data_IF_163972671290
#
_entry.id   IF_163972671290
#
_cell.length_a   1.000
_cell.length_b   1.000
_cell.length_c   1.000
_cell.angle_alpha   90.00
_cell.angle_beta   90.00
_cell.angle_gamma   90.00
#
_symmetry.space_group_name_H-M   'P 1'
#
loop_
_entity.id
_entity.type
_entity.pdbx_description
1 polymer ?
#
# COMPACT_ATOMS: atom_id res chain seq x y z
N UNK A 1 -8.58 2.14 5.61
CA UNK A 1 -7.76 1.15 6.66
C UNK A 1 -7.09 0.22 5.86
N UNK A 2 -5.57 -0.09 5.47
CA UNK A 2 -5.61 -0.94 5.02
C UNK A 2 -4.58 -2.06 6.39
N UNK A 3 -4.27 -3.50 5.82
CA UNK A 3 -3.73 -4.50 6.73
C UNK A 3 -2.48 -5.21 5.50
N UNK A 4 -1.71 -4.41 5.07
CA UNK A 4 -0.30 -5.07 4.28
C UNK A 4 0.19 -6.15 5.16
N UNK A 5 0.04 -7.23 4.41
CA UNK A 5 1.15 -8.52 4.93
C UNK A 5 1.79 -8.92 3.67
N UNK A 6 3.31 -8.55 4.26
CA UNK A 6 4.52 -8.41 3.79
C UNK A 6 4.83 -10.27 3.84
N UNK A 7 5.16 -11.12 3.13
CA UNK A 7 5.44 -12.77 3.70
C UNK A 7 7.08 -12.17 4.56
N UNK A 8 7.18 -11.48 5.73
CA UNK A 8 8.33 -11.40 6.50
C UNK A 8 7.94 -12.18 7.95
N UNK A 9 8.83 -11.42 9.11
CA UNK A 9 8.39 -11.63 10.49
C UNK A 9 8.07 -9.87 11.05
N UNK A 10 7.31 -9.19 10.31
CA UNK A 10 7.00 -8.10 10.75
C UNK A 10 5.57 -7.64 10.01
N UNK A 11 4.96 -6.67 11.64
CA UNK A 11 3.55 -6.44 11.05
C UNK A 11 3.31 -4.93 10.55
N UNK A 12 2.53 -4.85 9.64
CA UNK A 12 2.23 -3.64 9.19
C UNK A 12 0.56 -3.35 9.14
N UNK A 13 0.13 -1.81 9.52
CA UNK A 13 -1.06 -1.18 9.76
C UNK A 13 -0.35 -0.04 8.54
N UNK A 14 -1.98 0.32 7.75
CA UNK A 14 -2.01 1.18 7.22
C UNK A 14 -3.56 1.83 7.06
N UNK A 15 -2.65 3.35 7.33
CA UNK A 15 -4.09 4.07 6.96
C UNK A 15 -3.71 5.45 6.49
N UNK A 16 -4.89 6.09 5.95
CA UNK A 16 -4.94 7.17 5.20
C UNK A 16 -6.17 7.72 4.49
N UNK A 17 -5.84 8.48 3.36
CA UNK A 17 -7.26 8.88 2.03
C UNK A 17 -6.90 8.54 0.99
N UNK A 18 -8.24 8.39 -0.05
CA UNK A 18 -8.04 8.28 -1.24
C UNK A 18 -8.75 9.17 -1.48
N UNK A 19 -8.55 9.45 -3.21
CA UNK A 19 -9.75 10.37 -4.00
C UNK A 19 -9.52 9.31 -5.15
N UNK A 20 -11.19 8.64 -5.69
CA UNK A 20 -11.25 8.64 -6.55
C UNK A 20 -12.21 9.46 -7.45
N UNK A 21 -11.70 9.47 -9.02
CA UNK A 21 -11.99 10.53 -10.24
C UNK A 21 -12.89 9.43 -11.00
N UNK A 22 -13.96 9.66 -11.85
CA UNK A 22 -14.58 8.99 -12.65
C UNK A 22 -13.55 9.36 -13.96
N UNK A 23 -13.56 8.89 -15.04
CA UNK A 23 -12.41 8.63 -16.41
C UNK A 23 -13.22 7.93 -17.54
N UNK A 24 -14.03 7.83 -17.87
CA UNK A 24 -14.61 7.00 -19.11
C UNK A 24 -14.48 5.86 -18.15
N UNK A 25 -14.26 4.68 -19.03
CA UNK A 25 -14.82 3.45 -18.50
C UNK A 25 -14.03 2.58 -17.33
N UNK A 26 -13.44 4.30 -16.58
CA UNK A 26 -12.43 3.40 -15.70
C UNK A 26 -12.65 4.53 -14.40
N UNK A 27 -11.90 4.57 -12.94
CA UNK A 27 -11.76 4.59 -12.03
C UNK A 27 -10.50 5.60 -11.90
N UNK A 28 -10.11 6.54 -11.95
CA UNK A 28 -8.61 7.08 -11.56
C UNK A 28 -8.44 7.20 -10.11
N UNK A 29 -7.79 6.33 -9.49
CA UNK A 29 -7.33 6.22 -8.10
C UNK A 29 -6.44 7.05 -7.01
N UNK A 30 -6.06 8.15 -6.06
CA UNK A 30 -5.16 8.75 -5.43
C UNK A 30 -5.19 8.75 -4.00
N UNK A 31 -4.18 7.62 -4.08
CA UNK A 31 -4.34 7.55 -2.73
C UNK A 31 -3.03 8.12 -1.70
N UNK A 32 -3.13 8.63 -0.45
CA UNK A 32 -1.97 9.31 0.18
C UNK A 32 -2.14 7.91 1.55
N UNK A 33 -1.30 7.20 2.03
CA UNK A 33 -1.55 6.69 3.25
C UNK A 33 0.00 6.85 4.27
N UNK A 34 -0.31 6.55 5.60
CA UNK A 34 0.80 6.18 6.40
C UNK A 34 0.72 4.71 6.58
N UNK A 35 1.68 4.01 6.84
CA UNK A 35 2.04 2.70 7.16
C UNK A 35 2.96 2.55 8.66
N UNK A 36 2.40 2.01 9.68
CA UNK A 36 2.76 1.55 10.87
C UNK A 36 3.45 0.11 11.11
N UNK A 37 5.18 -0.27 11.13
CA UNK A 37 5.41 -1.36 11.19
C UNK A 37 5.68 -1.55 12.57
N UNK A 38 5.49 -2.78 12.93
CA UNK A 38 5.43 -3.16 14.52
C UNK A 38 6.26 -4.65 14.68
N UNK A 39 7.08 -4.98 15.14
CA UNK A 39 7.86 -6.29 15.74
C UNK A 39 6.40 -7.10 16.20
N UNK A 40 6.73 -8.51 16.04
CA UNK A 40 6.09 -10.18 16.43
C UNK A 40 7.08 -10.52 17.51
N UNK A 41 6.43 -11.61 18.34
CA UNK A 41 7.41 -12.47 18.89
C UNK A 41 8.26 -12.75 18.70
N UNK A 42 8.01 -13.23 16.95
CA UNK A 42 9.12 -13.54 16.19
C UNK A 42 9.71 -12.97 15.58
N UNK A 43 9.73 -12.12 15.35
CA UNK A 43 11.23 -10.43 15.13
C UNK A 43 11.76 -10.26 16.64
N UNK A 44 11.59 -10.20 17.61
CA UNK A 44 12.41 -10.15 19.04
C UNK A 44 13.50 -11.53 18.52
N UNK A 45 12.84 -12.74 18.38
CA UNK A 45 13.57 -14.02 18.63
C UNK A 45 14.38 -14.23 17.50
N UNK A 46 14.53 -13.75 15.92
CA UNK A 46 15.10 -13.27 15.25
C UNK A 46 16.28 -12.52 15.36
N UNK A 47 16.16 -11.21 16.20
CA UNK A 47 16.75 -10.02 16.89
C UNK A 47 17.93 -10.46 17.51
N UNK A 48 17.85 -12.38 18.29
CA UNK A 48 18.85 -12.65 18.81
C UNK A 48 19.70 -13.46 17.84
N UNK A 49 19.83 -13.73 16.67
CA UNK A 49 20.31 -14.11 15.89
C UNK A 49 21.16 -13.41 14.89
N UNK A 50 21.90 -13.87 14.20
CA UNK A 50 22.61 -12.94 13.42
C UNK A 50 21.51 -12.92 11.94
N UNK A 51 20.87 -13.59 11.69
CA UNK A 51 20.09 -13.31 10.38
C UNK A 51 19.09 -12.05 10.76
N UNK A 52 19.28 -11.36 9.30
CA UNK A 52 18.47 -10.51 9.08
C UNK A 52 16.94 -10.92 8.05
N UNK A 53 16.04 -10.10 7.68
CA UNK A 53 14.59 -10.46 7.18
C UNK A 53 14.90 -8.86 6.14
N UNK A 54 14.43 -9.35 5.16
CA UNK A 54 13.66 -7.98 4.46
C UNK A 54 12.38 -7.21 4.42
N UNK A 55 12.63 -6.53 4.99
CA UNK A 55 11.13 -5.15 5.74
C UNK A 55 11.69 -4.01 5.28
N UNK A 56 10.20 -3.33 5.08
CA UNK A 56 10.21 -2.12 5.15
C UNK A 56 9.82 -1.14 6.37
N UNK A 57 10.78 0.00 6.96
CA UNK A 57 10.34 0.98 8.33
C UNK A 57 8.71 1.29 7.85
N UNK A 58 8.81 1.90 8.78
CA UNK A 58 7.32 3.12 8.88
C UNK A 58 7.76 4.24 7.22
N UNK A 59 6.33 4.58 6.96
CA UNK A 59 6.63 5.11 5.78
C UNK A 59 5.35 6.07 5.49
N UNK A 60 5.42 6.87 4.39
CA UNK A 60 4.31 7.41 3.85
C UNK A 60 4.18 6.25 2.59
N UNK A 61 3.36 6.49 1.70
CA UNK A 61 2.63 5.58 0.48
C UNK A 61 1.72 6.38 -0.37
N UNK A 62 2.63 6.36 -1.35
CA UNK A 62 1.69 7.54 -1.98
C UNK A 62 1.05 6.18 -3.36
N UNK A 63 -0.09 6.44 -3.47
CA UNK A 63 -0.62 5.36 -4.07
C UNK A 63 -1.24 5.93 -5.56
N UNK A 64 -1.20 5.42 -6.83
CA UNK A 64 -1.55 5.96 -8.20
C UNK A 64 -2.12 4.40 -8.72
N UNK A 65 -3.54 4.87 -9.24
CA UNK A 65 -4.02 3.69 -9.09
C UNK A 65 -5.51 3.76 -10.58
N UNK A 66 -5.76 2.74 -11.16
CA UNK A 66 -6.99 2.47 -12.04
C UNK A 66 -8.07 1.31 -11.26
N UNK A 67 -8.99 1.79 -11.25
CA UNK A 67 -9.81 0.77 -11.17
C UNK A 67 -11.09 0.29 -12.44
N UNK A 68 -11.20 -0.57 -12.57
CA UNK A 68 -11.94 -1.19 -14.13
C UNK A 68 -13.26 -2.23 -13.47
N UNK A 69 -14.41 -1.45 -13.59
CA UNK A 69 -15.71 -2.42 -13.06
C UNK A 69 -15.84 -3.23 -14.32
N UNK A 70 -16.03 -4.25 -13.51
CA UNK A 70 -16.00 -5.44 -13.82
C UNK A 70 -17.56 -6.19 -14.27
N UNK A 71 -18.12 -6.15 -13.28
CA UNK A 71 -19.41 -6.02 -13.10
C UNK A 71 -20.30 -5.57 -12.05
N UNK A 72 -21.59 -5.15 -12.23
CA UNK A 72 -22.37 -4.13 -11.62
C UNK A 72 -23.74 -4.28 -11.28
N UNK A 73 -24.62 -4.44 -9.91
CA UNK A 73 -25.80 -5.22 -9.79
C UNK A 73 -26.18 -4.23 -8.82
N UNK A 74 -27.56 -4.36 -9.15
CA UNK A 74 -28.08 -3.72 -7.97
C UNK A 74 -28.46 -4.26 -7.04
N UNK A 75 -28.20 -4.19 -5.11
CA UNK A 75 -28.55 -5.06 -4.45
C UNK A 75 -29.50 -4.43 -3.21
N UNK A 76 -30.63 -5.12 -3.19
CA UNK A 76 -31.28 -4.95 -1.93
C UNK A 76 -30.99 -5.80 -1.14
N UNK A 77 -30.84 -5.01 0.25
CA UNK A 77 -30.49 -6.01 1.47
C UNK A 77 -31.61 -6.52 1.90
N UNK A 78 -31.55 -7.73 2.69
CA UNK A 78 -32.71 -8.51 3.37
C UNK A 78 -33.65 -8.10 4.14
N UNK A 79 -32.99 -7.00 4.50
CA UNK A 79 -33.88 -5.85 5.87
C UNK A 79 -34.32 -4.43 4.91
N UNK A 80 -35.64 -4.44 4.98
CA UNK A 80 -36.17 -3.99 4.47
C UNK A 80 -36.38 -1.98 4.51
N UNK A 81 -35.23 -1.52 5.60
CA UNK A 81 -34.50 -0.40 5.99
C UNK A 81 -33.56 0.37 5.15
N UNK A 82 -33.03 -0.57 4.75
CA UNK A 82 -31.66 -0.43 3.91
C UNK A 82 -32.10 0.05 2.49
N UNK A 83 -31.30 1.19 2.51
CA UNK A 83 -32.46 1.82 1.04
C UNK A 83 -31.30 0.88 0.08
N UNK A 84 -31.85 1.07 -1.36
CA UNK A 84 -31.16 -0.07 -2.45
C UNK A 84 -29.63 0.40 -2.69
N UNK A 85 -28.52 -0.77 -2.66
CA UNK A 85 -27.63 -0.07 -2.66
C UNK A 85 -26.88 -0.76 -3.87
N UNK A 86 -25.70 -0.19 -4.50
CA UNK A 86 -25.12 -0.51 -5.87
C UNK A 86 -23.87 -1.14 -5.41
N UNK A 87 -23.57 -2.05 -6.46
CA UNK A 87 -22.50 -3.26 -5.76
C UNK A 87 -21.60 -2.95 -7.04
N UNK A 88 -20.83 -2.68 -7.12
CA UNK A 88 -19.73 -2.60 -8.35
C UNK A 88 -18.38 -3.44 -7.88
N UNK A 89 -18.42 -4.62 -8.95
CA UNK A 89 -16.89 -5.82 -8.90
C UNK A 89 -16.29 -4.98 -9.67
N UNK A 90 -14.95 -4.77 -9.24
CA UNK A 90 -13.62 -3.95 -9.74
C UNK A 90 -12.66 -4.84 -9.75
N UNK A 91 -11.70 -4.69 -10.87
CA UNK A 91 -10.48 -4.84 -11.08
C UNK A 91 -9.53 -3.66 -10.70
N UNK A 92 -8.47 -3.59 -10.18
CA UNK A 92 -7.67 -2.65 -9.77
C UNK A 92 -6.24 -3.63 -10.29
N UNK A 93 -5.84 -1.95 -10.79
CA UNK A 93 -3.90 -2.19 -11.08
C UNK A 93 -3.29 -0.20 -9.78
N UNK A 94 -2.36 -0.60 -9.32
CA UNK A 94 -1.88 0.45 -8.94
C UNK A 94 -0.18 0.43 -8.92
N UNK A 95 0.49 1.85 -8.81
CA UNK A 95 1.73 1.87 -8.53
C UNK A 95 1.69 2.55 -7.41
N UNK A 96 2.50 2.26 -6.38
CA UNK A 96 2.91 2.62 -4.92
C UNK A 96 4.11 2.90 -5.21
N UNK A 97 4.30 4.29 -4.31
CA UNK A 97 5.88 4.81 -4.18
C UNK A 97 5.62 5.02 -2.59
N UNK A 98 7.19 4.43 -2.24
CA UNK A 98 7.32 4.33 -1.19
C UNK A 98 8.09 5.29 -0.24
N UNK A 99 7.42 6.31 0.64
CA UNK A 99 8.41 7.85 0.50
C UNK A 99 8.52 7.41 2.54
N UNK A 100 9.92 7.34 2.54
CA UNK A 100 10.95 7.37 3.93
C UNK A 100 11.41 8.41 4.08
N UNK A 101 10.35 9.18 5.04
CA UNK A 101 11.52 10.72 5.59
C UNK A 101 12.61 10.69 6.44
N UNK A 102 12.86 10.01 6.90
CA UNK A 102 14.31 9.86 7.20
C UNK A 102 15.34 9.30 6.57
N UNK A 103 14.93 8.39 5.60
CA UNK A 103 16.05 8.53 4.76
C UNK A 103 16.98 9.75 4.11
N UNK A 104 15.98 11.07 4.12
CA UNK A 104 16.52 12.10 3.26
C UNK A 104 17.55 12.84 4.37
N UNK A 105 17.84 12.59 5.46
CA UNK A 105 18.02 13.48 6.77
C UNK A 105 19.63 13.86 6.21
N UNK A 106 20.46 13.39 5.80
CA UNK A 106 21.66 13.37 5.11
C UNK A 106 21.96 14.01 4.33
N UNK A 107 20.98 14.47 3.06
CA UNK A 107 20.68 13.82 1.54
C UNK A 107 20.78 15.80 1.26
N UNK A 108 21.82 16.08 0.49
CA UNK A 108 21.61 17.54 -0.45
C UNK A 108 20.45 17.44 -0.99
N UNK A 109 19.98 19.06 -1.06
CA UNK A 109 18.57 19.31 -2.07
C UNK A 109 19.16 18.36 -3.04
N UNK A 110 19.78 18.49 -4.10
CA UNK A 110 20.35 17.92 -5.12
C UNK A 110 20.33 15.94 -5.11
N UNK A 111 20.64 15.66 -4.15
CA UNK A 111 20.34 14.27 -4.26
C UNK A 111 19.54 14.00 -3.51
N UNK A 112 18.37 14.46 -2.79
CA UNK A 112 16.85 14.31 -2.54
C UNK A 112 16.23 14.65 -3.73
N UNK A 113 16.43 15.30 -4.57
CA UNK A 113 15.43 15.52 -5.91
C UNK A 113 15.87 14.42 -6.68
N UNK A 114 17.42 13.55 -7.11
CA UNK A 114 17.38 12.68 -7.72
C UNK A 114 17.55 11.22 -7.12
N UNK A 115 16.75 11.25 -5.55
CA UNK A 115 16.37 10.36 -5.08
C UNK A 115 15.23 9.85 -5.21
N UNK A 116 14.40 10.95 -5.68
CA UNK A 116 12.86 11.05 -5.73
C UNK A 116 12.63 10.66 -6.99
N UNK A 117 13.20 10.17 -7.94
CA UNK A 117 13.19 10.02 -9.17
C UNK A 117 13.74 8.18 -9.47
N UNK A 118 15.14 8.12 -8.55
CA UNK A 118 15.78 6.72 -8.72
C UNK A 118 15.16 5.44 -7.89
N UNK A 119 14.81 4.33 -8.45
CA UNK A 119 13.69 2.85 -8.46
C UNK A 119 14.12 2.55 -7.31
N UNK A 120 15.36 3.11 -6.46
CA UNK A 120 15.60 2.21 -5.55
C UNK A 120 16.60 3.41 -4.44
N UNK A 121 16.43 2.88 -3.01
CA UNK A 121 16.75 3.55 -2.20
C UNK A 121 18.63 3.36 -2.28
N UNK A 122 19.31 4.90 -2.16
CA UNK A 122 21.06 4.63 -2.36
C UNK A 122 21.67 3.93 -1.15
N UNK A 123 22.70 4.08 -0.74
CA UNK A 123 23.89 3.50 0.24
C UNK A 123 23.54 4.17 1.41
N UNK A 124 23.15 5.22 1.34
CA UNK A 124 23.35 6.59 2.31
C UNK A 124 22.03 6.63 3.23
N UNK A 125 20.67 6.22 1.90
CA UNK A 125 19.33 6.86 2.21
C UNK A 125 19.04 5.43 3.35
N UNK A 126 19.55 4.14 3.04
CA UNK A 126 19.73 3.05 4.02
C UNK A 126 20.30 3.08 5.49
N UNK A 127 21.32 3.76 5.08
CA UNK A 127 22.08 3.64 6.47
C UNK A 127 21.16 4.88 7.05
N UNK A 128 20.69 5.75 6.86
CA UNK A 128 19.95 6.74 7.31
C UNK A 128 18.21 5.97 8.31
N UNK A 129 17.74 5.11 7.30
CA UNK A 129 16.80 4.17 7.67
C UNK A 129 17.83 3.00 8.81
N UNK A 130 18.82 2.97 9.13
CA UNK A 130 19.33 1.78 10.15
C UNK A 130 18.40 2.36 11.72
N UNK A 131 18.55 3.12 11.54
CA UNK A 131 18.08 4.11 13.02
C UNK A 131 16.19 3.54 13.32
N UNK A 132 15.59 4.10 12.13
CA UNK A 132 14.35 3.89 12.00
C UNK A 132 13.92 2.25 11.59
N UNK A 133 14.65 0.99 11.36
CA UNK A 133 14.27 -0.18 11.18
C UNK A 133 14.06 -0.83 12.57
N UNK A 134 13.23 -1.75 12.40
CA UNK A 134 13.37 -3.06 13.55
C UNK A 134 14.37 -3.96 13.66
N UNK A 135 14.83 -4.12 14.87
CA UNK A 135 15.56 -5.44 14.89
C UNK A 135 15.24 -6.90 13.78
N UNK A 136 16.87 -6.57 13.50
CA UNK A 136 16.53 -8.10 12.33
C UNK A 136 15.63 -7.65 11.28
N UNK A 137 15.32 -6.35 10.81
CA UNK A 137 15.08 -5.97 10.11
C UNK A 137 16.41 -5.64 8.59
N UNK A 138 16.05 -6.25 7.61
CA UNK A 138 16.93 -5.29 6.84
C UNK A 138 16.39 -4.62 5.80
N UNK A 139 16.63 -3.01 5.79
CA UNK A 139 15.64 -2.71 4.42
C UNK A 139 15.90 -2.65 3.30
N UNK A 140 14.09 -3.10 2.87
CA UNK A 140 13.85 -3.21 1.41
C UNK A 140 14.55 -2.21 0.28
N UNK A 141 15.26 -1.73 -0.32
CA UNK A 141 15.81 -0.86 -1.40
C UNK A 141 14.70 -0.43 -2.37
N UNK A 142 13.68 -1.21 -1.94
CA UNK A 142 12.60 -1.00 -3.83
C UNK A 142 11.95 0.48 -3.03
N UNK A 143 11.92 1.46 -3.86
CA UNK A 143 11.08 2.98 -4.07
C UNK A 143 9.42 2.31 -4.33
N UNK A 144 9.21 1.34 -5.41
CA UNK A 144 8.16 1.35 -5.90
C UNK A 144 8.05 -0.27 -5.91
N UNK A 145 5.98 0.05 -6.07
CA UNK A 145 5.82 -1.97 -5.87
C UNK A 145 4.60 -1.87 -6.65
N UNK A 146 4.38 -2.68 -7.59
CA UNK A 146 3.12 -2.96 -8.03
C UNK A 146 2.13 -3.75 -7.96
N UNK A 147 0.95 -3.33 -7.59
CA UNK A 147 0.02 -4.26 -6.72
C UNK A 147 -1.72 -4.27 -8.13
N UNK A 148 -1.80 -5.26 -7.84
CA UNK A 148 -2.98 -5.76 -8.76
C UNK A 148 -4.11 -6.59 -7.73
N UNK A 149 -5.28 -6.62 -7.64
CA UNK A 149 -6.43 -7.11 -7.19
C UNK A 149 -7.63 -6.79 -7.77
N UNK A 150 -8.66 -7.17 -6.75
CA UNK A 150 -9.78 -7.38 -6.75
C UNK A 150 -10.78 -6.42 -5.81
N UNK A 151 -11.89 -6.20 -6.13
CA UNK A 151 -12.45 -4.89 -5.25
C UNK A 151 -14.28 -5.23 -5.31
N UNK A 152 -14.38 -4.93 -4.47
CA UNK A 152 -15.71 -4.45 -4.12
C UNK A 152 -16.48 -2.98 -3.64
N UNK A 153 -17.00 -2.49 -4.24
CA UNK A 153 -17.57 -1.06 -4.22
C UNK A 153 -19.13 -1.34 -3.46
N UNK A 154 -19.86 -1.19 -2.21
CA UNK A 154 -21.43 -0.39 -2.12
C UNK A 154 -21.41 0.96 -2.12
N UNK A 155 -22.23 1.34 -3.07
CA UNK A 155 -22.81 2.61 -2.84
C UNK A 155 -24.37 2.59 -2.53
N UNK A 156 -24.24 3.86 -1.73
CA UNK A 156 -25.71 3.49 -0.99
C UNK A 156 -26.42 5.24 -1.53
N UNK A 157 -27.44 5.19 -1.77
CA UNK A 157 -28.41 6.17 -2.56
C UNK A 157 -28.21 7.82 -1.77
N UNK A 158 -27.51 7.75 -0.67
CA UNK A 158 -27.09 8.77 0.20
C UNK A 158 -25.86 9.53 -0.51
N UNK A 159 -25.08 8.45 -1.16
CA UNK A 159 -23.75 9.16 -1.85
C UNK A 159 -22.60 8.34 -0.46
N UNK A 160 -22.80 7.59 0.61
CA UNK A 160 -21.95 6.67 0.92
C UNK A 160 -21.64 5.83 0.23
N UNK A 161 -20.73 5.35 0.53
CA UNK A 161 -19.91 3.97 -0.50
C UNK A 161 -18.81 3.72 0.56
N UNK A 162 -18.86 2.18 0.42
CA UNK A 162 -17.90 1.19 1.09
C UNK A 162 -17.18 0.85 0.23
N UNK A 163 -15.72 0.20 0.02
CA UNK A 163 -15.00 -0.36 -0.93
C UNK A 163 -14.10 -1.01 0.03
N UNK A 164 -14.51 -2.45 -0.37
CA UNK A 164 -13.29 -3.37 0.11
C UNK A 164 -12.26 -4.04 -0.76
N UNK A 165 -11.33 -3.73 -0.90
CA UNK A 165 -10.10 -4.87 -1.88
C UNK A 165 -9.35 -5.08 -1.41
N UNK A 166 -8.81 -6.69 -2.04
CA UNK A 166 -7.69 -7.38 -1.91
C UNK A 166 -6.91 -7.25 -3.13
N UNK A 167 -5.78 -6.66 -2.71
CA UNK A 167 -4.37 -6.74 -3.60
C UNK A 167 -3.29 -7.43 -3.27
N UNK A 168 -2.65 -7.91 -4.94
CA UNK A 168 -1.25 -8.19 -4.56
C UNK A 168 0.18 -7.93 -4.73
N UNK A 169 1.13 -7.61 -3.77
CA UNK A 169 1.79 -7.03 -4.40
C UNK A 169 2.75 -7.90 -5.45
N UNK A 170 2.97 -7.29 -6.46
CA UNK A 170 3.50 -8.41 -7.45
C UNK A 170 5.08 -8.15 -7.43
N UNK A 171 6.36 -8.99 -8.08
CA UNK A 171 7.43 -8.10 -7.98
C UNK A 171 7.67 -8.08 -9.61
N UNK A 172 6.87 -7.51 -10.54
CA UNK A 172 6.97 -7.57 -11.87
C UNK A 172 8.13 -6.40 -11.81
N UNK A 173 8.36 -5.76 -10.82
CA UNK A 173 9.47 -4.64 -11.04
C UNK A 173 10.84 -4.71 -9.94
N UNK A 174 10.60 -6.09 -9.53
CA UNK A 174 12.15 -6.69 -9.02
C UNK A 174 13.17 -6.33 -9.39
N UNK A 175 13.36 -6.59 -10.82
CA UNK A 175 14.56 -6.50 -11.98
C UNK A 175 15.04 -5.01 -11.93
N UNK A 176 14.02 -3.98 -11.50
CA UNK A 176 14.28 -2.53 -11.61
C UNK A 176 14.95 -1.96 -10.10
N UNK A 177 14.10 -2.58 -9.11
CA UNK A 177 13.81 -1.71 -7.43
C UNK A 177 14.42 -2.71 -6.67
N UNK A 178 15.58 -3.83 -6.94
CA UNK A 178 16.18 -4.67 -5.48
C UNK A 178 15.58 -5.19 -4.73
N UNK A 179 14.56 -5.99 -5.01
CA UNK A 179 13.71 -5.88 -3.91
C UNK A 179 13.80 -7.55 -3.48
N UNK A 180 13.79 -7.59 -2.04
CA UNK A 180 14.18 -9.09 -1.96
C UNK A 180 12.45 -9.36 -1.39
N UNK A 181 11.61 -8.68 -1.13
CA UNK A 181 10.34 -8.80 -1.15
C UNK A 181 9.67 -9.56 -2.77
N UNK A 182 9.02 -10.61 -2.48
CA UNK A 182 8.80 -11.50 -3.59
C UNK A 182 7.35 -11.27 -3.67
N UNK A 183 6.47 -11.30 -2.54
CA UNK A 183 4.72 -11.22 -2.77
C UNK A 183 4.89 -10.53 -1.28
N UNK A 184 3.11 -10.24 -1.48
CA UNK A 184 2.60 -9.52 -0.18
C UNK A 184 1.13 -9.66 -0.83
N UNK A 185 0.18 -9.54 0.12
CA UNK A 185 -1.47 -9.49 0.32
C UNK A 185 -1.68 -8.24 0.91
N UNK A 186 -2.52 -6.83 0.56
CA UNK A 186 -2.59 -6.40 1.22
C UNK A 186 -4.59 -5.97 1.29
N UNK A 187 -4.89 -6.45 2.24
CA UNK A 187 -6.72 -5.94 2.23
C UNK A 187 -7.04 -4.43 2.64
N UNK A 188 -7.10 -4.07 1.92
CA UNK A 188 -7.73 -2.42 2.38
C UNK A 188 -9.68 -2.10 2.02
N UNK A 189 -9.91 -1.65 3.31
CA UNK A 189 -11.05 -1.27 3.74
C UNK A 189 -10.92 0.11 3.71
N UNK A 190 -11.85 0.70 2.60
CA UNK A 190 -12.00 2.23 2.63
C UNK A 190 -13.99 2.49 2.82
N UNK A 191 -13.95 3.63 4.04
CA UNK A 191 -15.94 4.41 3.37
C UNK A 191 -15.18 5.75 2.95
N UNK A 192 -16.14 6.33 2.26
CA UNK A 192 -16.28 7.35 1.94
C UNK A 192 -17.04 8.43 1.58
N UNK A 193 -17.76 9.46 0.75
CA UNK A 193 -18.60 9.84 0.19
C UNK A 193 -18.33 9.99 -1.45
N UNK A 194 -19.08 10.04 -2.32
CA UNK A 194 -19.83 9.97 -3.81
C UNK A 194 -20.60 11.20 -3.84
N UNK A 195 -20.28 12.31 -4.73
CA UNK A 195 -21.43 13.14 -5.36
C UNK A 195 -20.95 13.76 -6.42
#
# INVERSE_FOLDING_TARGET
MGLPVEFNNFNSLRAGARARFPSGDFLLELGVAYVWVFGTESTERLALTPLRQPGRPDRFELDFGLAYPLAEGVVTAFAGFVPSTELVFNAHVQVRYLLHPGAYTDLSFTETLQAIFDPELSDTEVENLEDDRLPAMEVDRARYTLLAGLGVDLYAQSGLFVTWRTLVATPMLSFLADTELLWGLEFDLAAGWSF
#
